data_IF_308247981876
#
_entry.id   IF_308247981876
#
_cell.length_a   1.000
_cell.length_b   1.000
_cell.length_c   1.000
_cell.angle_alpha   90.00
_cell.angle_beta   90.00
_cell.angle_gamma   90.00
#
_symmetry.space_group_name_H-M   'P 1'
#
loop_
_entity.id
_entity.type
_entity.pdbx_description
1 polymer ?
#
# COMPACT_ATOMS: atom_id res chain seq x y z
N UNK A 1 22.40 -14.19 -19.09
CA UNK A 1 21.61 -13.48 -20.52
C UNK A 1 21.09 -12.65 -20.62
N UNK A 2 21.23 -11.21 -20.72
CA UNK A 2 20.39 -10.26 -20.80
C UNK A 2 19.20 -9.56 -21.94
N UNK A 3 18.04 -10.00 -21.24
CA UNK A 3 16.60 -9.52 -22.27
C UNK A 3 16.91 -8.33 -22.27
N UNK A 4 16.72 -8.10 -24.00
CA UNK A 4 16.84 -6.54 -24.27
C UNK A 4 15.58 -6.14 -24.33
N UNK A 5 15.23 -4.83 -23.52
CA UNK A 5 14.09 -4.11 -23.65
C UNK A 5 13.59 -3.60 -25.06
N UNK A 6 12.48 -3.76 -25.88
CA UNK A 6 12.29 -2.96 -26.96
C UNK A 6 11.71 -1.27 -26.71
N UNK A 7 12.86 -0.81 -26.96
CA UNK A 7 12.61 1.21 -26.94
C UNK A 7 10.96 1.39 -27.96
N UNK A 8 10.12 1.25 -27.08
CA UNK A 8 9.31 2.23 -28.28
C UNK A 8 8.98 3.77 -27.71
N UNK A 9 9.21 4.68 -28.55
CA UNK A 9 8.69 6.19 -27.89
C UNK A 9 9.68 6.72 -27.29
N UNK A 10 10.57 6.38 -25.96
CA UNK A 10 11.34 6.96 -25.12
C UNK A 10 10.87 7.02 -24.28
N UNK A 11 9.49 6.02 -23.81
CA UNK A 11 9.26 5.61 -22.52
C UNK A 11 10.39 3.97 -22.42
N UNK A 12 10.86 3.98 -20.82
CA UNK A 12 11.44 2.82 -20.10
C UNK A 12 10.79 2.59 -19.99
N UNK A 13 9.95 1.17 -20.84
CA UNK A 13 9.18 -0.02 -20.28
C UNK A 13 9.73 -0.54 -19.53
N UNK A 14 9.13 -0.21 -18.35
CA UNK A 14 9.64 -1.49 -16.90
C UNK A 14 8.71 -2.70 -17.20
N UNK A 15 9.01 -3.77 -17.69
CA UNK A 15 8.29 -4.89 -17.21
C UNK A 15 9.14 -4.97 -16.01
N UNK A 16 7.35 -5.19 -14.80
CA UNK A 16 7.10 -4.83 -13.50
C UNK A 16 6.40 -6.31 -13.37
N UNK A 17 7.05 -7.73 -12.63
CA UNK A 17 5.95 -8.70 -12.26
C UNK A 17 6.04 -8.25 -10.93
N UNK A 18 4.92 -7.76 -10.55
CA UNK A 18 3.92 -7.74 -9.11
C UNK A 18 3.22 -8.80 -8.79
N UNK A 19 3.71 -9.44 -7.99
CA UNK A 19 3.04 -10.94 -7.19
C UNK A 19 2.11 -10.22 -6.31
N UNK A 20 0.94 -9.95 -6.29
CA UNK A 20 -0.09 -9.57 -5.14
C UNK A 20 -0.36 -10.83 -4.29
N UNK A 21 -0.25 -10.35 -3.11
CA UNK A 21 -0.69 -11.57 -2.06
C UNK A 21 -1.97 -11.40 -2.03
N UNK A 22 -2.49 -13.40 -1.70
CA UNK A 22 -4.03 -13.50 -2.36
C UNK A 22 -4.77 -13.20 -1.15
N UNK A 23 -4.38 -13.05 0.08
CA UNK A 23 -4.86 -12.92 1.35
C UNK A 23 -5.25 -11.34 1.24
N UNK A 24 -4.80 -10.29 0.26
CA UNK A 24 -5.15 -9.13 -0.32
C UNK A 24 -6.94 -8.92 -0.38
N UNK A 25 -7.12 -10.26 -1.10
CA UNK A 25 -9.17 -10.77 -1.22
C UNK A 25 -9.64 -10.40 0.25
N UNK A 26 -9.12 -10.70 0.91
CA UNK A 26 -10.00 -10.96 2.46
C UNK A 26 -10.04 -9.34 3.08
N UNK A 27 -9.38 -8.21 2.09
CA UNK A 27 -10.18 -6.65 2.82
C UNK A 27 -10.91 -6.04 1.63
N UNK A 28 -11.71 -6.17 1.88
CA UNK A 28 -12.92 -5.70 1.12
C UNK A 28 -13.15 -4.07 0.91
N UNK A 29 -13.07 -3.96 -0.49
CA UNK A 29 -13.65 -2.50 -0.36
C UNK A 29 -15.42 -2.08 -0.48
N UNK A 30 -16.16 -0.63 0.48
CA UNK A 30 -17.15 -0.60 0.58
C UNK A 30 -17.55 0.39 -0.22
N UNK A 31 -18.03 -0.21 -1.40
CA UNK A 31 -18.49 1.00 -2.60
C UNK A 31 -19.67 2.10 -1.60
N UNK A 32 -19.69 3.17 -2.21
CA UNK A 32 -20.37 4.34 -1.56
C UNK A 32 -21.72 4.41 -1.92
N UNK A 33 -22.86 4.90 -1.39
CA UNK A 33 -24.22 4.63 -1.51
C UNK A 33 -24.47 4.69 -3.48
N UNK A 34 -23.72 5.58 -3.95
CA UNK A 34 -23.85 6.45 -5.43
C UNK A 34 -22.97 4.52 -6.22
N UNK A 35 -22.57 4.15 -5.91
CA UNK A 35 -21.41 3.14 -6.51
C UNK A 35 -22.16 1.85 -5.62
N UNK A 36 -23.15 1.39 -5.63
CA UNK A 36 -23.73 0.27 -4.98
C UNK A 36 -24.09 -0.40 -6.08
N UNK A 37 -24.59 -0.26 -7.13
CA UNK A 37 -25.17 -0.99 -8.27
C UNK A 37 -23.82 -1.06 -9.68
N UNK A 38 -22.67 -0.61 -9.19
CA UNK A 38 -21.48 -0.30 -9.97
C UNK A 38 -21.02 -1.65 -10.23
N UNK A 39 -21.01 -2.61 -11.26
CA UNK A 39 -20.86 -4.22 -11.59
C UNK A 39 -19.16 -3.80 -11.86
N UNK A 40 -18.50 -2.89 -12.04
CA UNK A 40 -17.06 -2.59 -12.25
C UNK A 40 -16.15 -2.13 -10.77
N UNK A 41 -17.01 -2.01 -10.36
CA UNK A 41 -16.73 -1.60 -8.54
C UNK A 41 -15.88 -2.81 -8.14
N UNK A 42 -14.47 -2.50 -7.95
CA UNK A 42 -13.54 -3.53 -7.14
C UNK A 42 -14.16 -4.01 -6.51
N UNK A 43 -14.35 -5.49 -5.78
CA UNK A 43 -14.82 -6.20 -4.31
C UNK A 43 -13.41 -5.99 -3.16
N UNK A 44 -12.52 -5.91 -3.52
CA UNK A 44 -11.07 -6.13 -2.78
C UNK A 44 -10.27 -5.52 -3.05
N UNK A 45 -8.88 -5.47 -2.50
CA UNK A 45 -7.80 -4.82 -2.59
C UNK A 45 -7.33 -5.75 -4.14
N UNK A 46 -7.62 -7.21 -4.01
CA UNK A 46 -6.66 -8.08 -5.14
C UNK A 46 -7.17 -7.08 -6.48
N UNK A 47 -8.82 -7.09 -6.30
CA UNK A 47 -9.30 -6.67 -7.55
C UNK A 47 -8.68 -5.18 -7.83
N UNK A 48 -8.69 -4.26 -6.46
CA UNK A 48 -8.20 -2.86 -6.83
C UNK A 48 -6.46 -3.21 -7.21
N UNK A 49 -5.89 -3.80 -7.12
CA UNK A 49 -4.72 -3.88 -7.68
C UNK A 49 -4.42 -4.42 -9.01
N UNK A 50 -5.35 -5.24 -9.09
CA UNK A 50 -5.38 -5.59 -10.60
C UNK A 50 -5.77 -4.87 -11.73
N UNK A 51 -6.94 -3.98 -11.26
CA UNK A 51 -7.06 -2.55 -12.18
C UNK A 51 -6.14 -1.49 -12.39
N UNK A 52 -5.54 -1.37 -11.09
CA UNK A 52 -4.43 -0.12 -11.37
C UNK A 52 -2.89 -1.13 -12.57
N UNK A 53 -3.28 -2.32 -11.90
CA UNK A 53 -2.03 -2.92 -13.38
C UNK A 53 -2.38 -2.67 -14.12
N UNK A 54 -4.19 -2.69 -14.93
CA UNK A 54 -4.58 -3.14 -15.93
C UNK A 54 -4.90 -1.56 -16.71
N UNK A 55 -4.94 -0.67 -16.10
CA UNK A 55 -4.69 0.94 -16.48
C UNK A 55 -3.64 1.03 -16.36
N UNK A 56 -2.44 0.80 -16.18
CA UNK A 56 -1.54 1.28 -16.03
C UNK A 56 -0.85 1.90 -15.03
N UNK A 57 -1.41 1.94 -14.35
CA UNK A 57 -0.78 2.75 -12.30
C UNK A 57 -0.20 2.21 -11.85
N UNK A 58 0.84 1.50 -12.28
CA UNK A 58 2.43 0.54 -11.73
C UNK A 58 2.40 0.84 -10.29
N UNK A 59 1.83 2.34 -9.43
CA UNK A 59 2.95 2.90 -8.27
C UNK A 59 1.86 2.65 -7.98
N UNK A 60 0.18 3.01 -7.88
CA UNK A 60 -0.73 2.62 -7.27
C UNK A 60 -0.92 0.97 -6.65
N UNK A 61 -0.51 0.09 -7.75
CA UNK A 61 -0.39 -1.60 -7.61
C UNK A 61 0.48 -1.42 -6.77
N UNK A 62 1.83 -1.35 -6.91
CA UNK A 62 2.45 -1.23 -5.81
C UNK A 62 2.27 -0.77 -4.16
N UNK A 63 1.90 0.26 -4.10
CA UNK A 63 1.09 0.76 -3.20
C UNK A 63 0.47 -0.13 -2.07
N UNK A 64 -0.38 -0.50 -3.07
CA UNK A 64 -1.74 -1.76 -2.16
C UNK A 64 -0.98 -2.79 -1.96
N UNK A 65 0.15 -3.41 -3.18
CA UNK A 65 0.80 -4.42 -2.72
C UNK A 65 1.67 -3.90 -1.10
N UNK A 66 2.16 -3.24 -1.07
CA UNK A 66 3.30 -2.59 0.39
C UNK A 66 2.07 -2.23 1.54
N UNK A 67 1.29 -1.53 0.88
CA UNK A 67 0.09 -1.79 2.60
C UNK A 67 -0.80 -2.81 2.83
N UNK A 68 -0.50 -3.16 2.35
CA UNK A 68 -1.33 -4.94 2.57
C UNK A 68 -0.56 -5.88 2.68
N UNK A 69 1.19 -5.79 2.97
CA UNK A 69 2.26 -6.43 3.66
C UNK A 69 2.46 -5.83 4.43
N UNK A 70 2.51 -4.60 4.99
CA UNK A 70 2.79 -3.95 6.03
C UNK A 70 1.86 -4.52 7.12
N UNK A 71 0.56 -4.02 6.56
CA UNK A 71 -1.10 -4.47 7.58
C UNK A 71 -0.75 -6.46 8.32
N UNK A 72 -0.67 -7.38 7.11
CA UNK A 72 -0.34 -8.45 6.89
C UNK A 72 0.47 -8.98 8.14
N UNK A 73 1.80 -8.38 7.73
CA UNK A 73 3.26 -8.15 8.77
C UNK A 73 2.64 -8.24 10.19
N UNK A 74 1.93 -7.35 10.70
CA UNK A 74 1.66 -6.48 11.76
C UNK A 74 0.78 -7.94 12.49
N UNK A 75 -0.74 -8.13 11.60
CA UNK A 75 -1.38 -9.41 12.18
C UNK A 75 -0.52 -10.61 12.51
N UNK A 76 0.65 -10.84 11.47
CA UNK A 76 1.18 -12.11 11.75
C UNK A 76 2.21 -12.34 12.83
N UNK A 77 3.04 -10.92 13.45
CA UNK A 77 4.04 -10.98 14.16
C UNK A 77 3.46 -10.73 15.53
N UNK A 78 2.25 -10.92 15.67
CA UNK A 78 1.41 -10.22 16.85
C UNK A 78 1.68 -8.98 17.67
N UNK A 79 0.76 -8.06 17.61
CA UNK A 79 0.44 -6.70 18.53
C UNK A 79 0.72 -7.20 19.98
N UNK A 80 1.69 -7.37 20.60
CA UNK A 80 2.72 -7.60 21.72
C UNK A 80 2.01 -6.99 22.59
N UNK A 81 0.73 -6.42 22.79
CA UNK A 81 -0.17 -5.40 23.62
C UNK A 81 0.90 -3.97 24.55
N UNK A 82 2.03 -4.00 23.46
CA UNK A 82 2.81 -3.07 24.00
C UNK A 82 3.23 -2.10 23.03
N UNK A 83 3.55 -2.33 21.57
CA UNK A 83 3.76 -1.65 20.65
C UNK A 83 2.42 -0.59 20.15
N UNK A 84 2.52 0.52 20.60
CA UNK A 84 2.05 2.05 19.59
C UNK A 84 1.52 1.50 18.13
N UNK A 85 0.64 1.02 18.27
CA UNK A 85 -0.03 1.08 16.52
C UNK A 85 -1.02 2.03 16.44
N UNK A 86 -1.28 2.76 15.33
CA UNK A 86 -2.45 3.11 15.00
C UNK A 86 -4.06 2.37 14.44
N UNK A 87 -4.67 2.59 15.07
CA UNK A 87 -5.83 1.55 15.06
C UNK A 87 -7.25 1.92 14.46
N UNK A 88 -7.53 1.29 13.21
CA UNK A 88 -8.77 2.67 12.68
C UNK A 88 -9.69 1.80 11.56
N UNK A 89 -9.76 2.83 10.72
CA UNK A 89 -10.21 2.12 9.88
C UNK A 89 -10.49 2.35 8.69
N UNK A 90 -9.58 1.58 7.71
CA UNK A 90 -8.68 1.42 6.61
C UNK A 90 -9.51 2.42 5.38
N UNK A 91 -9.20 2.92 4.15
CA UNK A 91 -9.47 3.55 3.03
C UNK A 91 -8.58 2.62 1.94
N UNK A 92 -9.12 2.81 0.50
CA UNK A 92 -8.09 2.50 -0.90
C UNK A 92 -8.24 4.04 -1.27
N UNK A 93 -7.57 4.45 -1.67
CA UNK A 93 -7.44 5.54 -2.82
C UNK A 93 -7.15 5.68 -4.43
N UNK A 94 -8.02 5.65 -4.87
CA UNK A 94 -8.08 5.45 -6.34
C UNK A 94 -7.06 6.41 -7.09
N UNK A 95 -6.39 7.22 -7.05
CA UNK A 95 -5.76 8.31 -7.39
C UNK A 95 -3.93 8.11 -7.24
N UNK A 96 -4.12 7.28 -5.99
CA UNK A 96 -2.55 6.62 -5.76
C UNK A 96 -2.88 5.49 -5.22
N UNK A 97 -3.61 4.57 -5.28
CA UNK A 97 -3.39 3.15 -4.58
C UNK A 97 -2.97 3.27 -3.31
N UNK A 98 -2.80 4.39 -2.58
CA UNK A 98 -2.64 4.29 -1.00
C UNK A 98 -4.03 3.58 -0.31
N UNK A 99 -3.64 2.55 0.56
CA UNK A 99 -4.40 1.46 1.97
C UNK A 99 -3.91 1.92 2.89
N UNK A 100 -5.15 2.28 3.46
CA UNK A 100 -4.08 3.15 5.22
C UNK A 100 -5.61 3.91 5.70
N UNK A 101 -4.87 4.27 7.02
CA UNK A 101 -5.96 5.50 7.79
C UNK A 101 -6.07 6.23 7.00
N UNK A 102 -7.01 7.14 6.89
CA UNK A 102 -7.29 8.49 5.96
C UNK A 102 -6.63 9.50 7.18
N UNK A 103 -6.25 10.66 6.54
CA UNK A 103 -5.85 12.04 7.24
C UNK A 103 -7.09 12.20 7.92
N UNK A 104 -6.61 12.65 8.94
CA UNK A 104 -7.31 12.93 10.26
C UNK A 104 -7.98 11.88 11.38
N UNK A 105 -7.41 10.40 10.78
CA UNK A 105 -7.32 9.82 11.97
C UNK A 105 -8.64 8.78 11.67
N UNK A 106 -8.70 7.59 12.33
CA UNK A 106 -10.01 6.50 12.79
C UNK A 106 -10.99 7.77 13.73
N UNK A 107 -10.91 8.41 14.03
CA UNK A 107 -12.01 9.17 14.35
C UNK A 107 -12.82 10.09 13.93
N UNK A 108 -13.44 9.39 12.93
CA UNK A 108 -14.95 9.78 12.69
C UNK A 108 -15.78 9.25 13.80
N UNK A 109 -16.02 10.20 14.59
CA UNK A 109 -16.70 10.21 15.90
C UNK A 109 -17.95 8.92 15.44
N UNK A 110 -17.74 7.61 16.17
CA UNK A 110 -18.45 6.87 15.79
C UNK A 110 -17.69 5.19 16.74
N UNK A 111 -18.08 5.49 18.28
CA UNK A 111 -17.70 4.07 18.74
C UNK A 111 -18.91 3.09 18.46
N UNK A 112 -19.82 3.61 17.65
CA UNK A 112 -20.63 2.77 16.83
C UNK A 112 -21.55 2.56 15.37
N UNK A 113 -20.03 2.49 14.29
CA UNK A 113 -20.06 2.55 12.97
C UNK A 113 -20.54 1.37 13.12
N UNK A 114 -21.65 0.68 13.64
CA UNK A 114 -22.36 -0.52 12.66
C UNK A 114 -23.44 0.10 11.48
N UNK A 115 -23.56 1.36 11.68
CA UNK A 115 -24.75 2.04 10.92
C UNK A 115 -23.77 2.54 9.46
N UNK A 116 -23.77 1.95 8.25
CA UNK A 116 -23.98 2.41 7.17
C UNK A 116 -22.87 3.08 6.40
N UNK A 117 -21.35 2.47 6.73
CA UNK A 117 -20.10 3.16 5.63
C UNK A 117 -20.25 3.38 4.21
N UNK A 118 -21.62 3.17 3.59
CA UNK A 118 -21.50 3.71 2.52
C UNK A 118 -22.74 4.84 2.43
N UNK A 119 -22.52 5.51 3.70
CA UNK A 119 -22.98 6.82 3.57
C UNK A 119 -22.00 8.12 4.09
N UNK A 120 -21.32 7.51 4.59
CA UNK A 120 -20.26 8.12 5.38
C UNK A 120 -18.75 8.27 4.47
N UNK A 121 -19.01 9.51 3.76
CA UNK A 121 -17.50 10.34 2.90
C UNK A 121 -16.11 9.48 3.38
N UNK A 122 -15.75 8.83 3.13
CA UNK A 122 -14.02 8.20 3.32
C UNK A 122 -13.34 9.65 3.08
N UNK A 123 -11.99 9.37 3.94
CA UNK A 123 -10.77 10.44 3.52
C UNK A 123 -10.53 11.49 4.25
N UNK A 124 -10.00 12.13 4.24
CA UNK A 124 -9.06 12.48 3.45
C UNK A 124 -8.13 11.51 2.64
N UNK A 125 -7.52 10.98 1.97
CA UNK A 125 -6.30 10.04 1.91
C UNK A 125 -4.92 10.71 2.27
N UNK A 126 -4.17 9.69 3.47
CA UNK A 126 -2.87 10.47 4.18
C UNK A 126 -1.90 10.06 3.47
N UNK A 127 -2.36 10.15 2.08
CA UNK A 127 -0.80 9.96 1.11
C UNK A 127 -0.82 11.17 0.25
N UNK A 128 -2.27 11.21 -0.28
CA UNK A 128 -2.20 12.56 -1.64
C UNK A 128 -3.16 13.32 -1.27
N UNK A 129 -3.98 13.65 -0.31
CA UNK A 129 -4.97 14.48 0.11
C UNK A 129 -6.08 14.34 -0.68
N UNK A 130 -6.20 13.40 -1.68
CA UNK A 130 -7.63 13.24 -2.56
C UNK A 130 -8.69 12.92 -1.41
N UNK A 131 -9.75 13.47 -2.10
CA UNK A 131 -11.48 13.31 -1.11
C UNK A 131 -12.48 12.20 -1.78
N UNK A 132 -12.69 12.94 -3.12
CA UNK A 132 -13.48 12.25 -3.53
C UNK A 132 -13.37 10.40 -4.14
N UNK A 133 -11.72 10.54 -4.60
CA UNK A 133 -11.08 8.99 -5.11
C UNK A 133 -11.11 8.16 -4.35
N UNK A 134 -12.13 7.78 -3.07
CA UNK A 134 -11.39 7.09 -2.20
C UNK A 134 -12.66 6.33 -1.62
N UNK A 135 -12.26 5.25 -1.07
CA UNK A 135 -13.34 3.96 -0.39
C UNK A 135 -13.20 3.48 0.70
N UNK A 136 -13.89 3.13 2.13
CA UNK A 136 -13.46 2.39 2.94
C UNK A 136 -13.21 1.20 2.75
N UNK A 137 -12.13 0.32 3.76
CA UNK A 137 -12.07 -1.34 3.48
C UNK A 137 -12.74 -1.92 4.75
N UNK A 138 -13.09 -2.97 4.30
CA UNK A 138 -13.13 -3.95 5.26
C UNK A 138 -12.32 -5.07 5.70
N UNK A 139 -11.42 -4.99 6.67
CA UNK A 139 -10.82 -6.65 6.82
C UNK A 139 -11.80 -7.76 7.86
N UNK A 140 -11.47 -8.71 6.91
CA UNK A 140 -12.22 -9.80 7.47
C UNK A 140 -11.35 -10.68 7.56
N UNK A 141 -11.62 -11.59 9.27
CA UNK A 141 -10.77 -13.11 9.15
C UNK A 141 -11.72 -14.01 8.50
N UNK A 142 -10.88 -14.79 7.66
CA UNK A 142 -11.08 -15.93 6.89
C UNK A 142 -11.61 -17.05 8.08
N UNK A 143 -13.24 -17.42 7.38
CA UNK A 143 -14.11 -18.57 8.60
C UNK A 143 -13.20 -19.73 8.51
N UNK A 144 -12.75 -20.28 10.24
CA UNK A 144 -12.23 -21.58 10.09
C UNK A 144 -12.98 -22.54 10.62
N UNK A 145 -12.83 -23.19 10.96
CA UNK A 145 -13.04 -24.45 11.95
C UNK A 145 -13.74 -24.38 13.18
N UNK A 146 -12.77 -23.08 14.03
CA UNK A 146 -12.79 -22.80 15.38
C UNK A 146 -13.73 -21.62 15.21
N UNK A 147 -13.93 -20.77 14.17
CA UNK A 147 -14.77 -19.39 13.91
C UNK A 147 -15.79 -19.73 13.17
N UNK A 148 -16.90 -19.35 13.69
CA UNK A 148 -18.48 -19.80 12.44
C UNK A 148 -18.94 -18.29 12.58
N UNK A 149 -18.12 -17.27 12.85
CA UNK A 149 -18.70 -15.78 12.71
C UNK A 149 -17.46 -14.97 12.06
N UNK A 150 -17.95 -14.52 10.18
CA UNK A 150 -17.06 -13.21 9.85
C UNK A 150 -16.37 -12.41 10.54
N UNK A 151 -15.67 -12.56 11.76
CA UNK A 151 -15.08 -11.28 12.40
C UNK A 151 -14.54 -9.98 11.93
N UNK A 152 -14.89 -9.15 12.18
CA UNK A 152 -14.07 -7.75 11.34
C UNK A 152 -13.09 -7.26 12.49
N UNK A 153 -11.78 -6.87 11.30
CA UNK A 153 -10.80 -6.62 12.00
C UNK A 153 -10.55 -4.90 11.81
N UNK A 154 -10.06 -4.23 12.88
CA UNK A 154 -9.51 -2.84 12.25
C UNK A 154 -8.29 -2.96 11.35
N UNK A 155 -8.35 -1.74 10.82
CA UNK A 155 -6.80 -1.65 10.31
C UNK A 155 -5.74 -0.73 11.18
N UNK A 156 -4.78 -1.48 11.15
CA UNK A 156 -3.54 -1.14 12.10
C UNK A 156 -2.22 -1.02 10.99
N UNK A 157 -1.66 0.01 11.68
CA UNK A 157 -0.79 0.63 10.75
C UNK A 157 0.46 1.16 11.81
N UNK A 158 1.73 0.62 11.94
CA UNK A 158 3.00 1.20 12.40
C UNK A 158 2.62 2.71 12.70
N UNK A 159 3.00 3.56 13.76
CA UNK A 159 3.24 4.80 14.07
C UNK A 159 3.83 5.21 13.06
N UNK A 160 4.08 6.29 12.51
CA UNK A 160 4.87 7.04 11.89
C UNK A 160 5.98 7.65 12.77
N UNK A 161 7.37 7.33 12.43
CA UNK A 161 8.52 7.33 13.18
C UNK A 161 8.40 9.05 13.62
N UNK A 162 9.03 9.06 14.11
CA UNK A 162 9.38 10.32 15.01
C UNK A 162 10.42 11.29 14.25
N UNK A 163 10.06 12.67 14.10
CA UNK A 163 11.00 13.38 13.01
C UNK A 163 12.67 13.05 13.63
N UNK A 164 12.83 12.68 14.72
CA UNK A 164 14.56 12.30 14.64
C UNK A 164 14.61 10.95 14.12
N UNK A 165 13.44 9.54 14.01
CA UNK A 165 13.85 8.57 13.77
C UNK A 165 13.54 8.95 12.30
N UNK A 166 13.06 9.72 11.85
CA UNK A 166 12.51 9.86 10.31
C UNK A 166 14.07 10.70 9.43
N UNK A 167 14.55 11.58 10.77
CA UNK A 167 15.92 12.18 10.30
C UNK A 167 17.17 11.22 10.28
N UNK A 168 17.11 10.43 10.96
CA UNK A 168 17.97 8.85 11.44
C UNK A 168 18.14 7.78 9.77
N UNK A 169 16.71 7.96 9.69
CA UNK A 169 16.33 6.81 8.49
C UNK A 169 17.15 7.56 7.39
N UNK A 170 16.74 9.15 6.99
CA UNK A 170 17.07 9.53 5.88
C UNK A 170 18.82 9.64 5.80
N UNK A 171 18.98 9.84 6.82
CA UNK A 171 20.56 9.93 6.80
C UNK A 171 21.12 9.02 6.50
N UNK A 172 20.83 7.73 6.94
CA UNK A 172 21.25 6.28 6.73
C UNK A 172 21.03 5.69 5.00
N UNK A 173 19.97 6.57 4.88
CA UNK A 173 19.81 5.86 3.50
C UNK A 173 20.08 6.87 2.76
N UNK A 174 20.86 8.26 3.11
CA UNK A 174 21.84 8.85 1.98
C UNK A 174 22.73 8.20 2.03
N UNK A 175 23.65 7.86 3.01
CA UNK A 175 24.75 7.36 3.29
C UNK A 175 24.91 5.96 2.65
N UNK A 176 23.99 4.78 2.71
CA UNK A 176 23.68 4.10 1.78
C UNK A 176 24.06 3.94 0.03
N UNK A 177 23.52 5.09 -0.21
CA UNK A 177 23.29 5.65 -1.57
C UNK A 177 24.88 6.09 -2.12
N UNK A 178 25.41 6.76 -1.30
CA UNK A 178 26.52 7.44 -1.64
C UNK A 178 27.84 6.07 -1.21
N UNK A 179 27.47 5.09 -0.59
CA UNK A 179 28.38 4.22 -0.64
C UNK A 179 27.90 3.31 -2.16
N UNK A 180 26.82 3.23 -2.61
CA UNK A 180 26.79 1.95 -3.48
C UNK A 180 27.03 3.35 -4.88
N UNK A 181 26.83 4.61 -4.98
CA UNK A 181 27.56 5.31 -6.11
C UNK A 181 29.17 5.33 -6.02
N UNK A 182 29.69 5.23 -5.00
CA UNK A 182 30.94 5.34 -4.61
C UNK A 182 31.66 3.64 -5.40
N UNK A 183 30.92 2.53 -5.12
CA UNK A 183 31.30 1.73 -5.44
C UNK A 183 31.05 1.69 -7.25
N UNK A 184 30.24 1.71 -7.61
CA UNK A 184 29.89 2.02 -8.96
C UNK A 184 30.80 2.78 -9.97
N UNK A 185 31.08 4.00 -9.33
CA UNK A 185 32.18 4.61 -9.79
C UNK A 185 33.33 4.18 -9.50
N UNK A 186 33.94 3.31 -8.57
CA UNK A 186 35.40 2.75 -8.62
C UNK A 186 35.48 1.78 -9.78
N UNK A 187 34.26 0.94 -9.43
CA UNK A 187 33.85 -0.15 -10.80
C UNK A 187 34.14 0.32 -12.36
N UNK A 188 32.90 1.21 -13.00
CA UNK A 188 33.62 2.30 -14.19
C UNK A 188 34.85 2.62 -14.16
N UNK A 189 35.98 3.40 -13.40
CA UNK A 189 36.65 4.19 -13.73
C UNK A 189 38.24 2.71 -13.75
N UNK A 190 37.92 1.53 -13.27
CA UNK A 190 38.43 0.14 -13.26
C UNK A 190 38.25 -0.30 -14.65
N UNK A 191 36.85 -0.43 -14.96
CA UNK A 191 37.03 -0.51 -15.97
C UNK A 191 37.37 0.03 -17.01
N UNK A 192 37.42 1.58 -17.29
CA UNK A 192 37.78 2.60 -18.14
C UNK A 192 39.33 2.39 -18.38
N UNK A 193 39.79 2.21 -17.39
CA UNK A 193 41.32 1.90 -17.25
C UNK A 193 41.79 0.47 -17.78
N UNK A 194 41.23 -0.63 -17.92
CA UNK A 194 41.31 -1.58 -18.48
C UNK A 194 40.61 -1.79 -19.87
N UNK A 195 40.19 -0.95 -20.63
CA UNK A 195 39.56 -0.65 -21.57
C UNK A 195 41.08 0.33 -22.39
N UNK A 196 41.68 0.77 -21.76
CA UNK A 196 42.51 1.91 -22.20
C UNK A 196 44.26 1.02 -22.12
N UNK A 197 44.13 -0.26 -21.68
CA UNK A 197 45.40 -1.41 -21.89
C UNK A 197 44.94 -2.05 -22.99
#
# INVERSE_FOLDING_TARGET
>A
MAEAGQEISGEVLREVELKIDIRSATIFVIPKSDEIQDKNMPRNLHNAAELFLRVGMVDAAENVKRNVADLLDIYSNNPDGKSNFHVGRGVVCWACGHCGIPKGGANQKGSNIKDDLQKITPGPCNKCGETEQVNWLKVTKPVDATNTKKEELPWIETPPLSEEEMKKKKEAQLLAKRKEVEEQVKRALEARERKNL
#
